data_IF_303087921477
#
_entry.id   IF_303087921477
#
_cell.length_a   1.000
_cell.length_b   1.000
_cell.length_c   1.000
_cell.angle_alpha   90.00
_cell.angle_beta   90.00
_cell.angle_gamma   90.00
#
_symmetry.space_group_name_H-M   'P 1'
#
loop_
_entity.id
_entity.type
_entity.pdbx_description
1 polymer ?
#
# COMPACT_ATOMS: atom_id res chain seq x y z
N UNK A 1 0.83 -16.58 8.32
CA UNK A 1 0.81 -16.09 6.73
C UNK A 1 -0.45 -16.87 6.07
N UNK A 2 -0.21 -17.89 6.39
CA UNK A 2 -1.09 -19.10 6.13
C UNK A 2 -2.28 -19.57 6.78
N UNK A 3 -3.15 -18.37 7.25
CA UNK A 3 -4.28 -18.33 6.89
C UNK A 3 -5.19 -18.49 6.04
N UNK A 4 -6.17 -19.51 5.91
CA UNK A 4 -6.78 -19.57 5.17
C UNK A 4 -7.95 -18.03 4.49
N UNK A 5 -8.33 -17.34 5.41
CA UNK A 5 -8.78 -16.18 5.42
C UNK A 5 -7.96 -15.01 4.88
N UNK A 6 -6.50 -15.32 5.17
CA UNK A 6 -5.65 -14.28 4.39
C UNK A 6 -6.47 -13.21 5.58
N UNK A 7 -5.85 -13.49 6.79
CA UNK A 7 -6.24 -13.11 8.14
C UNK A 7 -4.98 -11.87 8.63
N UNK A 8 -5.17 -10.62 8.87
CA UNK A 8 -4.45 -9.56 9.47
C UNK A 8 -4.94 -8.98 10.54
N UNK A 9 -4.00 -8.89 11.81
CA UNK A 9 -4.84 -7.95 12.90
C UNK A 9 -3.48 -6.67 12.86
N UNK A 10 -3.69 -5.36 13.67
CA UNK A 10 -3.16 -4.59 14.34
C UNK A 10 -2.92 -4.18 15.55
N UNK A 11 -2.22 -3.51 16.29
CA UNK A 11 -2.33 -2.77 17.37
C UNK A 11 -1.61 -1.35 17.17
N UNK A 12 -2.62 -0.20 16.91
CA UNK A 12 -1.98 0.81 17.11
C UNK A 12 -1.61 1.32 18.19
N UNK A 13 -1.26 2.41 18.34
CA UNK A 13 -1.35 3.14 19.54
C UNK A 13 -1.73 3.73 20.37
N UNK A 14 -1.73 3.13 21.94
CA UNK A 14 -2.91 3.18 23.13
C UNK A 14 -2.65 4.49 23.51
N UNK A 15 -3.56 4.87 23.98
CA UNK A 15 -5.09 4.70 23.55
C UNK A 15 -5.43 5.47 22.40
N UNK A 16 -6.41 4.33 21.53
CA UNK A 16 -6.71 4.51 20.53
C UNK A 16 -7.72 5.51 19.95
N UNK A 17 -8.82 5.56 21.05
CA UNK A 17 -9.96 6.34 21.80
C UNK A 17 -9.31 7.26 23.01
N UNK A 18 -9.58 8.72 22.48
CA UNK A 18 -9.66 9.67 23.80
C UNK A 18 -10.60 8.94 24.94
N UNK A 19 -10.01 9.20 26.30
CA UNK A 19 -11.13 8.23 27.64
C UNK A 19 -10.93 7.00 27.46
N UNK A 20 -10.59 6.35 26.03
CA UNK A 20 -10.27 5.17 26.37
C UNK A 20 -9.43 4.61 27.90
N UNK A 21 -9.53 3.06 28.91
CA UNK A 21 -9.20 3.00 30.02
C UNK A 21 -7.70 2.55 30.06
N UNK A 22 -6.80 2.16 31.14
CA UNK A 22 -5.23 2.25 30.62
C UNK A 22 -5.27 1.21 30.81
N UNK A 23 -6.32 0.27 31.12
CA UNK A 23 -6.32 -1.25 31.15
C UNK A 23 -6.84 -1.62 29.85
N UNK A 24 -7.73 -1.07 29.08
CA UNK A 24 -8.04 -1.38 27.76
C UNK A 24 -7.24 -1.16 26.62
N UNK A 25 -7.05 -1.78 25.79
CA UNK A 25 -6.52 -1.98 24.54
C UNK A 25 -7.42 -2.38 23.22
N UNK A 26 -7.32 -1.55 21.98
CA UNK A 26 -7.74 -1.76 21.13
C UNK A 26 -7.33 -2.35 19.90
N UNK A 27 -7.67 -3.39 19.43
CA UNK A 27 -7.28 -4.02 18.38
C UNK A 27 -8.01 -4.20 17.42
N UNK A 28 -7.57 -4.38 16.18
CA UNK A 28 -8.27 -4.35 14.82
C UNK A 28 -7.75 -5.39 13.48
N UNK A 29 -8.91 -6.14 13.37
CA UNK A 29 -8.66 -7.29 13.45
C UNK A 29 -9.59 -7.19 11.60
N UNK A 30 -8.58 -7.91 10.60
CA UNK A 30 -9.55 -8.03 8.94
C UNK A 30 -9.16 -9.07 8.53
N UNK A 31 -9.84 -9.51 7.28
CA UNK A 31 -9.51 -10.60 6.15
C UNK A 31 -9.72 -10.23 5.09
N UNK A 32 -9.15 -10.71 4.11
CA UNK A 32 -9.30 -10.99 2.58
C UNK A 32 -10.01 -11.65 1.61
N UNK A 33 -10.27 -13.17 2.30
CA UNK A 33 -11.25 -14.04 1.72
C UNK A 33 -12.55 -14.23 2.29
N UNK A 34 -13.82 -13.75 1.90
CA UNK A 34 -14.71 -14.15 2.65
C UNK A 34 -15.57 -15.20 2.51
N UNK A 35 -15.31 -16.43 1.12
CA UNK A 35 -15.63 -17.96 0.73
C UNK A 35 -14.76 -18.59 1.34
N UNK A 36 -13.85 -18.85 1.71
CA UNK A 36 -12.87 -20.09 2.44
C UNK A 36 -13.41 -20.13 3.99
N UNK A 37 -12.91 -21.48 4.45
CA UNK A 37 -13.38 -21.69 5.77
C UNK A 37 -11.89 -21.78 6.59
N UNK A 38 -11.58 -21.20 7.63
CA UNK A 38 -10.96 -21.09 8.47
C UNK A 38 -10.22 -22.46 8.55
N UNK A 39 -9.04 -22.60 9.30
CA UNK A 39 -7.86 -23.36 9.69
C UNK A 39 -8.07 -24.23 10.79
N UNK A 40 -8.96 -23.11 12.02
CA UNK A 40 -9.84 -23.80 13.17
C UNK A 40 -11.22 -23.83 13.12
N UNK A 41 -12.02 -22.83 12.40
CA UNK A 41 -13.27 -22.66 12.70
C UNK A 41 -13.43 -22.98 11.01
N UNK A 42 -14.49 -24.08 10.77
CA UNK A 42 -14.88 -24.59 9.62
C UNK A 42 -15.59 -23.71 9.09
N UNK A 43 -15.37 -23.03 8.96
CA UNK A 43 -17.13 -22.18 8.33
C UNK A 43 -16.17 -20.67 7.53
N UNK A 44 -17.12 -19.93 6.83
CA UNK A 44 -16.32 -18.42 6.43
C UNK A 44 -16.23 -17.50 6.75
N UNK A 45 -15.65 -16.92 7.42
CA UNK A 45 -15.92 -15.85 8.18
C UNK A 45 -16.92 -14.59 8.46
N UNK A 46 -17.65 -14.68 7.29
CA UNK A 46 -19.21 -13.86 7.53
C UNK A 46 -19.96 -14.91 7.97
N UNK A 47 -19.99 -15.97 8.37
CA UNK A 47 -20.71 -16.75 9.00
C UNK A 47 -20.29 -17.25 10.69
N UNK A 48 -19.51 -16.14 10.59
CA UNK A 48 -18.75 -16.51 12.07
C UNK A 48 -19.08 -15.09 13.09
N UNK A 49 -19.30 -15.67 14.38
CA UNK A 49 -19.75 -14.82 15.66
C UNK A 49 -18.20 -14.01 15.95
N UNK A 50 -18.11 -13.25 16.55
CA UNK A 50 -17.02 -12.80 17.20
C UNK A 50 -16.26 -13.86 18.07
N UNK A 51 -16.81 -14.20 18.99
CA UNK A 51 -15.90 -15.61 19.88
C UNK A 51 -15.19 -16.53 18.66
N UNK A 52 -15.78 -16.96 17.69
CA UNK A 52 -15.30 -18.04 16.65
C UNK A 52 -14.34 -17.43 15.98
N UNK A 53 -14.48 -15.78 15.68
CA UNK A 53 -13.12 -15.22 14.94
C UNK A 53 -12.10 -15.11 15.97
N UNK A 54 -12.57 -14.80 17.53
CA UNK A 54 -11.19 -14.93 18.33
C UNK A 54 -10.60 -16.33 18.25
N UNK A 55 -11.38 -17.52 18.38
CA UNK A 55 -10.49 -18.82 18.28
C UNK A 55 -9.75 -18.79 16.98
N UNK A 56 -10.11 -18.28 16.30
CA UNK A 56 -9.69 -18.71 14.41
C UNK A 56 -7.80 -17.80 14.59
N UNK A 57 -8.76 -16.86 15.27
CA UNK A 57 -7.21 -16.03 15.63
C UNK A 57 -5.81 -16.44 16.97
N UNK A 58 -6.68 -16.44 17.47
CA UNK A 58 -5.98 -17.52 18.86
C UNK A 58 -5.35 -19.05 18.28
N UNK A 59 -5.38 -19.51 17.24
CA UNK A 59 -4.96 -20.75 16.75
C UNK A 59 -4.11 -20.26 15.88
N UNK A 60 -3.77 -19.56 14.63
CA UNK A 60 -2.97 -18.30 14.24
C UNK A 60 -1.68 -17.92 15.09
N UNK A 61 -2.62 -17.22 16.71
CA UNK A 61 -1.17 -16.56 17.40
C UNK A 61 -0.58 -17.92 18.70
N UNK A 62 -1.06 -19.06 18.11
CA UNK A 62 -0.77 -20.29 19.35
C UNK A 62 -0.91 -20.57 20.70
N UNK A 63 -2.19 -19.58 20.81
CA UNK A 63 -2.66 -19.87 22.49
C UNK A 63 -4.19 -20.46 22.27
N UNK A 64 -4.67 -21.11 21.34
CA UNK A 64 -6.11 -21.21 21.07
C UNK A 64 -6.26 -22.44 23.05
N UNK A 65 -5.28 -22.89 23.41
CA UNK A 65 -5.38 -23.82 24.47
C UNK A 65 -6.06 -22.77 25.68
N UNK A 66 -6.11 -21.43 25.64
CA UNK A 66 -6.46 -20.42 26.74
C UNK A 66 -7.93 -19.37 26.00
N UNK A 67 -8.42 -20.15 24.89
CA UNK A 67 -9.66 -19.29 24.12
C UNK A 67 -10.53 -19.21 25.14
N UNK A 68 -10.69 -19.56 26.65
CA UNK A 68 -11.83 -19.60 27.25
C UNK A 68 -11.39 -18.10 27.98
N UNK A 69 -10.38 -17.68 28.76
CA UNK A 69 -9.79 -16.83 29.18
C UNK A 69 -9.69 -15.12 28.16
N UNK A 70 -9.26 -15.83 26.91
CA UNK A 70 -9.37 -14.64 26.15
C UNK A 70 -10.65 -13.60 25.20
N UNK A 71 -11.85 -15.05 25.15
CA UNK A 71 -13.28 -14.79 25.29
C UNK A 71 -13.27 -13.81 26.69
N UNK A 72 -13.26 -13.99 27.73
CA UNK A 72 -13.57 -13.57 28.96
C UNK A 72 -13.39 -12.40 28.57
N UNK A 73 -12.09 -11.93 28.45
CA UNK A 73 -11.75 -10.61 28.78
C UNK A 73 -11.76 -9.64 27.36
N UNK A 74 -11.95 -10.30 26.25
CA UNK A 74 -12.01 -9.49 24.90
C UNK A 74 -13.64 -9.16 24.52
N UNK A 75 -14.12 -7.89 24.72
CA UNK A 75 -15.50 -7.76 23.38
C UNK A 75 -15.26 -7.48 22.33
N UNK A 76 -15.82 -8.04 21.20
CA UNK A 76 -15.76 -8.05 19.63
C UNK A 76 -16.89 -7.33 18.92
N UNK A 77 -16.70 -7.11 18.05
CA UNK A 77 -17.31 -5.90 17.76
C UNK A 77 -17.28 -6.31 15.72
N UNK A 78 -18.13 -7.36 15.65
CA UNK A 78 -17.81 -7.36 13.62
C UNK A 78 -18.52 -6.36 13.22
N UNK A 79 -17.97 -5.68 11.74
CA UNK A 79 -18.67 -5.14 10.86
C UNK A 79 -18.15 -6.03 9.23
N UNK A 80 -19.40 -6.19 8.59
CA UNK A 80 -19.53 -6.40 7.35
C UNK A 80 -19.94 -5.55 6.22
N UNK A 81 -18.64 -5.25 5.89
CA UNK A 81 -18.85 -3.82 4.78
C UNK A 81 -18.62 -4.50 3.52
N UNK A 82 -20.05 -4.58 2.84
CA UNK A 82 -20.03 -4.78 1.25
C UNK A 82 -19.76 -4.20 -0.36
N UNK A 83 -19.30 -3.36 0.25
CA UNK A 83 -18.65 -2.46 -0.63
C UNK A 83 -17.21 -1.36 -0.24
N UNK A 84 -16.28 -2.38 1.02
CA UNK A 84 -15.70 -1.50 1.47
C UNK A 84 -14.39 -1.77 0.60
N UNK A 85 -14.18 -2.83 -1.04
CA UNK A 85 -12.99 -2.53 -1.93
C UNK A 85 -13.71 -1.78 -3.18
N UNK A 86 -15.37 -1.45 -3.31
CA UNK A 86 -15.99 -1.25 -4.15
C UNK A 86 -14.81 -0.38 -5.59
N UNK A 87 -14.22 0.30 -4.87
CA UNK A 87 -13.39 1.92 -5.03
C UNK A 87 -12.00 1.07 -6.10
N UNK A 88 -12.02 -0.16 -6.18
CA UNK A 88 -10.68 -1.13 -6.80
C UNK A 88 -11.25 -1.70 -7.63
N UNK A 89 -12.69 -1.95 -7.94
CA UNK A 89 -13.02 -2.49 -9.43
C UNK A 89 -12.27 -1.78 -10.38
N UNK A 90 -12.82 -2.87 -11.61
CA UNK A 90 -11.72 -2.71 -12.71
C UNK A 90 -13.04 -1.60 -13.52
N UNK A 91 -12.72 -0.53 -13.83
CA UNK A 91 -12.90 0.67 -14.53
C UNK A 91 -12.72 0.66 -16.10
N UNK A 92 -12.90 1.35 -16.86
CA UNK A 92 -13.21 2.15 -17.58
C UNK A 92 -12.98 3.54 -17.95
N UNK A 93 -12.91 3.97 -19.63
CA UNK A 93 -12.68 5.48 -19.68
C UNK A 93 -14.09 5.97 -19.35
N UNK A 94 -14.74 6.78 -18.70
CA UNK A 94 -15.62 7.37 -18.40
C UNK A 94 -16.83 7.17 -16.81
N UNK A 95 -16.38 5.87 -16.34
CA UNK A 95 -16.67 5.16 -15.37
C UNK A 95 -16.50 6.22 -14.01
N UNK A 96 -15.82 6.79 -14.01
CA UNK A 96 -15.77 7.84 -13.30
C UNK A 96 -15.86 9.49 -13.70
N UNK A 97 -16.86 9.99 -13.40
CA UNK A 97 -17.01 11.34 -13.33
C UNK A 97 -15.81 12.34 -13.22
N UNK A 98 -15.29 13.36 -13.70
CA UNK A 98 -14.64 13.63 -13.23
C UNK A 98 -15.78 14.98 -12.26
N UNK A 99 -14.39 16.01 -11.24
CA UNK A 99 -14.86 16.75 -10.24
C UNK A 99 -15.89 17.34 -10.51
N UNK A 100 -15.95 18.42 -11.42
CA UNK A 100 -16.70 19.35 -12.12
C UNK A 100 -16.92 18.86 -13.36
N UNK A 101 -18.40 18.21 -13.91
CA UNK A 101 -17.99 17.38 -15.16
C UNK A 101 -18.83 18.58 -15.95
N UNK A 102 -18.53 18.66 -17.20
CA UNK A 102 -18.74 19.57 -18.30
C UNK A 102 -19.93 20.07 -18.63
N UNK A 103 -19.64 21.54 -18.37
CA UNK A 103 -21.41 21.99 -18.67
C UNK A 103 -21.75 21.95 -17.13
N UNK A 104 -21.61 21.31 -16.34
CA UNK A 104 -22.01 22.00 -14.84
C UNK A 104 -21.26 23.60 -13.95
N UNK A 105 -22.42 23.99 -14.21
CA UNK A 105 -21.62 25.59 -13.27
C UNK A 105 -21.97 25.73 -11.65
N UNK A 106 -22.65 24.68 -10.89
CA UNK A 106 -22.80 24.84 -9.75
C UNK A 106 -23.05 23.57 -9.14
N UNK A 107 -22.45 22.16 -9.71
CA UNK A 107 -22.63 21.01 -9.21
C UNK A 107 -21.08 20.73 -8.75
N UNK A 108 -20.15 19.81 -8.10
CA UNK A 108 -19.06 19.49 -7.81
C UNK A 108 -18.75 18.36 -7.00
N UNK A 109 -18.38 16.73 -7.34
CA UNK A 109 -18.57 15.61 -6.91
C UNK A 109 -17.05 15.28 -6.62
N UNK A 110 -16.91 15.09 -5.37
CA UNK A 110 -16.37 14.68 -4.59
C UNK A 110 -16.09 12.86 -3.86
N UNK A 111 -14.34 12.58 -3.39
CA UNK A 111 -14.60 11.65 -2.71
C UNK A 111 -14.09 10.48 -3.67
N UNK A 112 -13.98 9.25 -3.29
CA UNK A 112 -13.34 8.13 -3.75
C UNK A 112 -13.73 7.46 -5.11
N UNK A 113 -14.90 8.32 -5.90
CA UNK A 113 -15.57 7.60 -7.21
C UNK A 113 -15.70 8.58 -8.00
N UNK A 114 -14.79 9.77 -7.77
CA UNK A 114 -14.61 10.81 -9.39
C UNK A 114 -12.94 10.88 -9.89
N UNK A 115 -12.84 10.86 -10.51
CA UNK A 115 -11.81 11.23 -11.37
C UNK A 115 -10.49 12.56 -11.18
N UNK A 116 -9.78 11.96 -10.96
CA UNK A 116 -8.73 13.27 -11.11
C UNK A 116 -7.40 12.50 -12.09
N UNK A 117 -6.29 13.18 -12.01
CA UNK A 117 -5.11 13.22 -12.77
C UNK A 117 -4.49 11.74 -12.27
N UNK A 118 -3.89 12.06 -11.53
CA UNK A 118 -2.92 10.50 -11.10
C UNK A 118 -2.53 9.81 -9.73
N UNK A 119 -4.14 10.86 -8.95
CA UNK A 119 -3.95 10.08 -7.55
C UNK A 119 -4.98 8.44 -7.44
N UNK A 120 -4.49 8.02 -6.07
CA UNK A 120 -5.20 6.79 -5.63
C UNK A 120 -6.29 6.44 -5.03
N UNK A 121 -7.05 6.04 -4.99
CA UNK A 121 -7.96 5.71 -4.16
C UNK A 121 -8.02 5.20 -2.76
N UNK A 122 -8.97 5.26 -1.88
CA UNK A 122 -8.64 4.46 -0.75
C UNK A 122 -7.99 5.44 0.08
N UNK A 123 -7.56 6.92 -0.03
CA UNK A 123 -7.21 7.63 1.48
C UNK A 123 -7.67 8.40 1.40
N UNK A 124 -8.22 9.24 2.28
CA UNK A 124 -7.81 10.54 2.84
C UNK A 124 -7.42 11.75 1.84
N UNK A 125 -6.38 11.29 1.68
CA UNK A 125 -5.92 12.56 0.57
C UNK A 125 -6.57 12.88 -0.35
N UNK A 126 -6.98 11.82 -1.16
CA UNK A 126 -7.82 11.94 -2.52
C UNK A 126 -9.38 12.53 -2.30
N UNK A 127 -9.64 12.10 -1.10
CA UNK A 127 -11.04 13.04 -0.60
C UNK A 127 -10.91 14.68 -0.36
N UNK A 128 -10.10 14.67 0.18
CA UNK A 128 -9.27 16.25 0.03
C UNK A 128 -9.33 17.17 -1.00
N UNK A 129 -8.19 16.32 -1.64
CA UNK A 129 -8.00 16.77 -2.87
C UNK A 129 -8.95 17.10 -4.35
N UNK A 130 -10.06 15.89 -4.21
CA UNK A 130 -11.24 16.57 -4.64
C UNK A 130 -12.04 17.53 -4.39
N UNK A 131 -11.87 17.69 -3.24
CA UNK A 131 -12.98 19.12 -2.35
C UNK A 131 -11.72 19.79 -2.92
N UNK A 132 -11.07 20.24 -3.23
CA UNK A 132 -10.17 21.41 -3.48
C UNK A 132 -10.18 22.22 -4.56
N UNK A 133 -10.22 20.68 -5.45
CA UNK A 133 -10.44 20.86 -6.86
C UNK A 133 -12.05 21.64 -7.42
N UNK A 134 -13.09 20.88 -6.68
CA UNK A 134 -14.64 21.15 -6.88
C UNK A 134 -14.82 23.10 -5.99
N UNK A 135 -13.97 23.37 -4.98
CA UNK A 135 -13.96 24.81 -4.95
C UNK A 135 -13.51 25.33 -5.58
N UNK A 136 -12.17 25.18 -6.10
CA UNK A 136 -11.31 26.34 -7.01
C UNK A 136 -11.96 26.04 -8.24
N UNK A 137 -12.60 25.21 -8.74
CA UNK A 137 -13.17 25.27 -10.32
C UNK A 137 -14.47 25.83 -10.04
N UNK A 138 -15.67 25.56 -9.48
CA UNK A 138 -16.76 26.18 -9.26
C UNK A 138 -16.75 27.41 -8.74
N UNK A 139 -15.67 28.33 -8.11
CA UNK A 139 -15.39 29.40 -7.54
C UNK A 139 -14.72 30.36 -8.80
N UNK A 140 -13.63 29.76 -9.46
CA UNK A 140 -13.43 30.38 -10.61
C UNK A 140 -11.86 31.28 -10.04
N UNK A 141 -11.65 29.92 -8.76
CA UNK A 141 -10.41 30.76 -7.74
C UNK A 141 -9.13 30.84 -8.24
N UNK A 142 -8.01 31.89 -8.35
CA UNK A 142 -6.87 31.64 -8.51
C UNK A 142 -6.11 31.52 -8.03
N UNK A 143 -6.72 29.34 -7.53
CA UNK A 143 -5.60 28.89 -6.86
C UNK A 143 -5.39 27.39 -7.51
N UNK A 144 -3.99 26.44 -7.06
CA UNK A 144 -4.02 25.73 -8.28
C UNK A 144 -4.30 24.30 -6.77
N UNK A 145 -4.61 23.01 -7.40
CA UNK A 145 -4.59 21.88 -6.85
C UNK A 145 -2.77 21.20 -7.55
N UNK A 146 -1.52 21.11 -6.61
CA UNK A 146 -0.72 20.16 -7.25
C UNK A 146 -1.04 18.88 -7.48
N UNK A 147 -0.74 18.14 -8.42
CA UNK A 147 -0.92 16.66 -9.46
C UNK A 147 0.49 16.43 -7.75
N UNK A 148 0.16 14.81 -7.35
CA UNK A 148 0.69 14.10 -6.53
C UNK A 148 2.21 14.52 -6.21
N UNK A 149 3.04 14.03 -5.57
CA UNK A 149 4.47 14.46 -5.15
C UNK A 149 5.24 13.74 -6.51
N UNK A 150 6.09 14.53 -7.06
CA UNK A 150 6.97 13.42 -8.15
C UNK A 150 8.21 12.41 -7.55
N UNK A 151 7.91 11.87 -6.29
CA UNK A 151 8.90 11.27 -5.73
C UNK A 151 9.53 9.85 -7.04
N UNK A 152 8.31 9.67 -7.58
CA UNK A 152 8.53 8.91 -8.69
C UNK A 152 9.72 9.12 -10.17
N UNK A 153 9.88 10.40 -10.13
CA UNK A 153 11.22 11.26 -10.79
C UNK A 153 12.43 11.05 -10.25
N UNK A 154 12.69 11.26 -8.93
CA UNK A 154 13.76 11.64 -8.06
C UNK A 154 14.59 10.39 -8.03
N UNK A 155 15.69 10.75 -8.78
CA UNK A 155 16.25 9.02 -9.14
C UNK A 155 17.20 8.03 -7.58
N UNK A 156 17.27 9.17 -6.72
CA UNK A 156 17.25 8.16 -5.56
C UNK A 156 16.13 7.28 -5.28
N UNK A 157 15.00 7.52 -5.39
CA UNK A 157 13.87 7.09 -5.36
C UNK A 157 13.71 5.18 -6.17
N UNK A 158 13.92 5.85 -7.61
CA UNK A 158 14.30 4.83 -8.80
C UNK A 158 15.37 3.68 -8.09
N UNK A 159 16.60 4.12 -8.06
CA UNK A 159 17.44 3.26 -7.69
C UNK A 159 17.19 2.35 -6.68
N UNK A 160 16.44 3.13 -5.54
CA UNK A 160 16.54 2.57 -4.14
C UNK A 160 15.32 1.06 -5.02
N UNK A 161 14.38 1.70 -5.22
CA UNK A 161 13.02 0.67 -5.56
C UNK A 161 13.51 -0.47 -6.44
N UNK A 162 14.26 0.04 -7.73
CA UNK A 162 15.42 -1.40 -8.52
C UNK A 162 16.14 -2.20 -7.63
N UNK A 163 16.59 -2.08 -6.64
CA UNK A 163 17.04 -2.46 -5.59
C UNK A 163 16.64 -3.29 -4.80
N UNK A 164 15.78 -2.78 -3.92
CA UNK A 164 14.81 -3.08 -3.38
C UNK A 164 14.01 -4.71 -3.96
N UNK A 165 13.36 -4.11 -5.10
CA UNK A 165 12.75 -5.32 -5.62
C UNK A 165 13.20 -6.81 -6.19
N UNK A 166 14.85 -6.50 -5.89
CA UNK A 166 16.04 -7.28 -5.74
C UNK A 166 16.75 -7.74 -4.76
N UNK A 167 15.37 -7.90 -3.46
CA UNK A 167 15.71 -8.57 -2.10
C UNK A 167 17.21 -7.31 -1.75
N UNK A 168 17.70 -6.49 -2.10
CA UNK A 168 18.49 -5.37 -1.84
C UNK A 168 19.74 -6.47 -2.56
N UNK A 169 19.87 -6.94 -3.47
CA UNK A 169 20.80 -7.62 -4.55
C UNK A 169 21.19 -6.72 -5.41
N UNK A 170 22.73 -6.82 -6.17
CA UNK A 170 22.70 -6.13 -7.20
C UNK A 170 21.82 -5.88 -8.32
N UNK A 171 21.19 -5.07 -8.86
CA UNK A 171 20.34 -4.84 -9.57
C UNK A 171 21.28 -4.68 -11.09
N UNK A 172 21.28 -5.19 -12.17
CA UNK A 172 21.40 -4.75 -14.02
C UNK A 172 21.76 -3.53 -14.08
N UNK A 173 22.65 -3.09 -14.27
CA UNK A 173 23.31 -1.83 -14.32
C UNK A 173 23.97 -1.21 -13.39
N UNK A 174 23.71 -1.58 -11.77
CA UNK A 174 24.25 -0.93 -10.41
C UNK A 174 26.00 -0.74 -10.73
N UNK A 175 26.35 -1.79 -11.02
CA UNK A 175 27.56 -1.90 -10.81
C UNK A 175 28.77 -0.83 -11.76
N UNK A 176 28.00 -0.50 -13.06
CA UNK A 176 28.15 0.53 -13.58
C UNK A 176 28.19 2.08 -12.87
N UNK A 177 26.92 2.17 -12.28
CA UNK A 177 26.45 3.35 -11.52
C UNK A 177 27.10 3.95 -10.93
N UNK A 178 27.88 2.86 -9.85
CA UNK A 178 28.97 2.22 -8.87
C UNK A 178 30.00 3.00 -9.21
N UNK A 179 30.88 2.41 -10.00
CA UNK A 179 32.10 2.96 -11.01
C UNK A 179 31.97 4.19 -10.99
N UNK A 180 30.94 4.89 -11.59
CA UNK A 180 30.39 5.81 -11.86
C UNK A 180 30.81 7.29 -11.01
N UNK A 181 29.75 6.28 -9.82
CA UNK A 181 29.80 7.67 -9.17
C UNK A 181 30.21 7.40 -7.68
N UNK A 182 30.74 6.90 -7.23
CA UNK A 182 31.98 6.82 -6.34
C UNK A 182 32.87 7.30 -6.40
N UNK A 183 33.02 8.22 -4.99
CA UNK A 183 34.08 9.01 -4.71
C UNK A 183 33.38 10.40 -5.15
N UNK A 184 32.43 10.20 -5.95
CA UNK A 184 31.48 11.90 -6.34
C UNK A 184 30.71 12.62 -4.95
N UNK A 185 30.51 13.74 -5.36
CA UNK A 185 29.43 14.19 -4.53
C UNK A 185 27.90 13.61 -4.80
N UNK A 186 27.99 12.57 -5.80
CA UNK A 186 26.67 12.39 -5.76
C UNK A 186 26.63 10.39 -5.31
N UNK A 187 27.53 10.35 -4.78
CA UNK A 187 28.19 9.18 -4.07
C UNK A 187 26.60 8.01 -3.26
N UNK A 188 26.06 9.36 -2.78
CA UNK A 188 24.63 8.97 -1.77
C UNK A 188 23.96 8.71 -2.24
N UNK A 189 23.49 8.34 -3.74
CA UNK A 189 22.58 8.67 -4.15
C UNK A 189 22.71 6.53 -4.78
N UNK A 190 23.54 6.31 -4.22
CA UNK A 190 23.67 4.71 -4.88
C UNK A 190 22.91 4.10 -3.81
N UNK A 191 22.11 3.21 -3.65
CA UNK A 191 21.44 2.95 -3.10
C UNK A 191 21.98 1.78 -1.61
N UNK A 192 21.58 1.49 -0.52
CA UNK A 192 22.45 1.30 0.30
C UNK A 192 22.42 -0.80 0.18
N UNK A 193 23.37 -0.96 0.54
CA UNK A 193 23.93 -2.72 0.47
C UNK A 193 24.76 -3.28 0.89
N UNK A 194 25.26 -4.55 0.54
CA UNK A 194 26.25 -5.51 0.35
C UNK A 194 27.51 -5.04 -0.18
N UNK A 195 28.92 -4.31 0.51
CA UNK A 195 30.09 -4.56 -0.42
C UNK A 195 30.67 -5.30 -0.96
N UNK A 196 30.01 -5.22 -2.58
CA UNK A 196 30.36 -5.83 -3.37
C UNK A 196 32.14 -5.44 -3.55
N UNK A 197 32.55 -6.60 -4.09
CA UNK A 197 34.49 -6.64 -4.18
C UNK A 197 34.15 -5.83 -5.55
N UNK A 198 34.91 -4.50 -5.88
CA UNK A 198 34.96 -3.96 -7.17
C UNK A 198 35.86 -4.77 -7.79
N UNK A 199 34.41 -5.27 -8.73
CA UNK A 199 35.01 -6.14 -10.42
C UNK A 199 35.77 -5.52 -11.09
N UNK A 200 36.99 -6.10 -11.53
CA UNK A 200 38.08 -5.30 -12.09
C UNK A 200 38.24 -5.35 -13.31
N UNK A 201 38.95 -4.09 -13.83
CA UNK A 201 38.25 -3.32 -15.38
C UNK A 201 37.77 -4.09 -16.61
N UNK A 202 37.82 -5.34 -16.33
CA UNK A 202 37.97 -6.58 -17.33
C UNK A 202 36.78 -7.26 -17.13
N UNK A 203 35.74 -6.50 -16.44
CA UNK A 203 34.36 -6.82 -16.74
C UNK A 203 33.38 -6.12 -17.20
N UNK A 204 33.97 -4.56 -17.50
CA UNK A 204 32.63 -3.58 -17.71
C UNK A 204 32.03 -3.84 -18.79
N UNK A 205 32.86 -4.09 -19.91
CA UNK A 205 32.31 -4.95 -21.46
C UNK A 205 31.37 -5.66 -21.26
N UNK A 206 31.46 -6.39 -20.32
CA UNK A 206 30.60 -7.66 -19.61
C UNK A 206 29.57 -7.10 -19.45
N UNK A 207 29.33 -6.11 -18.16
CA UNK A 207 28.07 -5.40 -17.53
C UNK A 207 27.54 -4.31 -18.54
N UNK A 208 27.88 -3.69 -19.93
CA UNK A 208 27.60 -3.17 -20.76
C UNK A 208 26.76 -4.00 -21.47
N UNK A 209 27.23 -5.00 -21.40
CA UNK A 209 26.26 -5.96 -22.81
C UNK A 209 25.27 -6.80 -22.21
N UNK A 210 25.36 -6.97 -21.41
CA UNK A 210 24.58 -7.16 -19.82
C UNK A 210 23.20 -6.41 -19.97
N UNK A 211 23.66 -5.09 -19.43
CA UNK A 211 22.84 -4.01 -19.51
C UNK A 211 21.95 -3.86 -20.95
N UNK A 212 22.46 -3.61 -21.93
CA UNK A 212 22.08 -3.32 -23.21
C UNK A 212 21.00 -4.77 -23.67
N UNK A 213 20.98 -5.65 -22.88
CA UNK A 213 20.66 -6.94 -23.65
C UNK A 213 19.25 -6.58 -22.59
N UNK A 214 19.38 -6.38 -21.44
CA UNK A 214 18.13 -6.76 -20.07
C UNK A 214 17.17 -5.57 -20.67
N UNK A 215 17.95 -4.11 -21.43
CA UNK A 215 16.91 -3.20 -22.16
C UNK A 215 15.91 -3.84 -23.13
N UNK A 216 16.99 -3.98 -24.49
CA UNK A 216 16.15 -5.01 -25.83
C UNK A 216 15.39 -5.88 -24.46
N UNK A 217 14.88 -6.39 -23.69
CA UNK A 217 13.74 -7.54 -23.31
C UNK A 217 12.62 -6.79 -23.09
N UNK A 218 12.70 -5.75 -22.64
CA UNK A 218 11.70 -4.99 -21.55
C UNK A 218 10.47 -4.60 -22.51
N UNK A 219 10.88 -4.52 -24.23
CA UNK A 219 9.72 -3.78 -25.13
C UNK A 219 9.35 -5.22 -25.37
N UNK A 220 9.53 -6.64 -25.38
CA UNK A 220 9.88 -8.04 -26.48
C UNK A 220 10.56 -7.69 -27.81
#
# INVERSE_FOLDING_TARGET
>A
TDSNWLMSFTCNRQPHFPGQPDDVLVLWVYALFMDKEGNYIKKPMPQCTGDEILAELCHHLGIIDQLDDVIKNTIVRTTFMPYITSMFMPRAKGDRPRVVPEGCKNLGLIGQFVETNNDVVFTMESSVRTTRIAVYELLNLNKQVPDINPLQYDIRHLLKAAKTLNDDKPFVGEGLLRKMLKGTYFEHILPIGSEEQEDHESFLTEQITKFKDWLKGIKG
#
